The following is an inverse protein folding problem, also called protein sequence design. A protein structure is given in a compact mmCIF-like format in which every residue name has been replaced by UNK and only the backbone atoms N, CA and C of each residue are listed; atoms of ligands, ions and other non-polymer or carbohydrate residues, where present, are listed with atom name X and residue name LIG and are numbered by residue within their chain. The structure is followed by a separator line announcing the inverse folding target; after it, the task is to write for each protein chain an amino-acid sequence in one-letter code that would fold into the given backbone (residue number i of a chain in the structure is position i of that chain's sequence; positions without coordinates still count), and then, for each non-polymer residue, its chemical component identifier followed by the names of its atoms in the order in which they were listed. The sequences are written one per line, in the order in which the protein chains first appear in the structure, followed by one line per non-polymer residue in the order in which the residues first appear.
data_IF_823300895315
#
_entry.id   IF_823300895315
#
_cell.length_a   1.000
_cell.length_b   1.000
_cell.length_c   1.000
_cell.angle_alpha   90.00
_cell.angle_beta   90.00
_cell.angle_gamma   90.00
#
_symmetry.space_group_name_H-M   'P 1'
#
loop_
_entity.id
_entity.type
_entity.pdbx_description
1 polymer ?
#
# COMPACT_ATOMS: atom_id res chain seq x y z
N UNK A 1 -1.90 -25.43 -18.28
CA UNK A 1 -2.56 -23.81 -18.32
C UNK A 1 -4.23 -24.24 -17.35
N UNK A 2 -3.27 -24.19 -16.01
CA UNK A 2 -4.36 -24.39 -14.92
C UNK A 2 -5.17 -23.03 -14.43
N UNK A 3 -6.53 -23.89 -15.26
CA UNK A 3 -7.37 -23.02 -15.14
C UNK A 3 -8.33 -22.40 -13.94
N UNK A 4 -7.53 -23.22 -12.96
CA UNK A 4 -7.93 -22.93 -11.13
C UNK A 4 -6.94 -21.65 -10.49
N UNK A 5 -7.32 -20.15 -10.35
CA UNK A 5 -6.52 -19.53 -9.46
C UNK A 5 -5.91 -19.90 -8.34
N UNK A 6 -4.98 -20.73 -8.10
CA UNK A 6 -4.11 -21.11 -6.85
C UNK A 6 -3.34 -20.72 -6.94
N UNK A 7 -3.21 -19.21 -6.02
CA UNK A 7 -1.88 -19.10 -5.63
C UNK A 7 -1.51 -19.40 -4.40
N UNK A 8 -0.56 -20.14 -4.50
CA UNK A 8 0.17 -20.60 -3.48
C UNK A 8 1.15 -19.44 -2.95
N UNK A 9 1.22 -18.53 -2.14
CA UNK A 9 1.49 -17.94 -1.34
C UNK A 9 2.45 -18.04 -0.20
N UNK A 10 4.05 -18.33 -1.01
CA UNK A 10 5.16 -18.40 0.49
C UNK A 10 5.34 -17.21 0.76
N UNK A 11 5.11 -17.69 2.06
CA UNK A 11 5.84 -16.41 2.78
C UNK A 11 7.72 -15.90 3.07
N UNK A 12 8.67 -15.42 2.71
CA UNK A 12 9.82 -15.19 2.91
C UNK A 12 10.01 -14.35 3.58
N UNK A 13 11.11 -14.39 4.60
CA UNK A 13 11.87 -13.58 5.30
C UNK A 13 12.47 -12.87 5.03
N UNK A 14 12.35 -11.87 4.19
CA UNK A 14 13.91 -10.83 3.63
C UNK A 14 14.34 -10.28 4.58
N UNK A 15 15.62 -9.61 4.87
CA UNK A 15 15.87 -8.65 5.65
C UNK A 15 15.67 -7.38 4.83
N UNK A 16 15.56 -6.15 5.51
CA UNK A 16 15.65 -4.85 4.95
C UNK A 16 16.71 -4.08 4.44
N UNK A 17 17.67 -4.74 5.14
CA UNK A 17 18.92 -4.65 4.85
C UNK A 17 18.93 -5.18 2.58
N UNK A 18 18.68 -5.71 2.46
CA UNK A 18 18.73 -6.54 0.82
C UNK A 18 17.49 -5.92 -0.25
N UNK A 19 16.38 -5.10 0.97
CA UNK A 19 15.31 -4.39 -0.07
C UNK A 19 15.97 -3.25 -0.31
N UNK A 20 16.62 -2.66 0.77
CA UNK A 20 16.79 -1.10 0.88
C UNK A 20 17.68 -0.99 -0.93
N UNK A 21 19.29 -2.54 -0.94
CA UNK A 21 20.17 -2.27 -1.46
C UNK A 21 19.22 -2.68 -2.99
N UNK A 22 18.23 -3.43 -3.29
CA UNK A 22 17.68 -4.00 -4.10
C UNK A 22 16.89 -2.60 -5.32
N UNK A 23 16.26 -1.49 -3.93
CA UNK A 23 15.32 -0.90 -4.37
C UNK A 23 15.86 0.79 -4.89
N UNK A 24 17.16 1.05 -4.05
CA UNK A 24 18.30 1.86 -4.57
C UNK A 24 18.63 1.23 -6.40
N UNK A 25 19.04 0.05 -6.24
CA UNK A 25 19.72 -0.50 -7.61
C UNK A 25 18.53 -0.15 -8.55
N UNK A 26 17.66 -0.58 -8.41
CA UNK A 26 16.14 -0.56 -9.24
C UNK A 26 15.94 0.90 -9.66
N UNK A 27 15.51 1.92 -8.65
CA UNK A 27 15.51 3.41 -8.58
C UNK A 27 16.50 4.03 -8.98
N UNK A 28 17.97 4.23 -9.37
CA UNK A 28 19.50 4.59 -10.03
C UNK A 28 18.93 4.07 -11.25
N UNK A 29 18.41 2.72 -12.22
CA UNK A 29 18.39 2.13 -13.28
C UNK A 29 17.19 3.15 -13.70
N UNK A 30 16.05 3.47 -13.25
CA UNK A 30 15.02 4.15 -13.46
C UNK A 30 15.11 5.30 -13.56
N UNK A 31 16.31 5.98 -12.74
CA UNK A 31 16.49 7.44 -13.01
C UNK A 31 17.15 7.65 -14.58
N UNK A 32 18.51 6.83 -15.13
CA UNK A 32 19.12 6.63 -15.70
C UNK A 32 18.12 6.82 -17.00
N UNK A 33 17.10 5.56 -17.08
CA UNK A 33 16.13 5.30 -18.29
C UNK A 33 15.39 6.73 -18.27
N UNK A 34 14.90 7.98 -17.53
CA UNK A 34 14.33 8.70 -17.31
C UNK A 34 15.03 9.83 -18.05
N UNK A 35 15.93 9.67 -17.64
CA UNK A 35 16.91 11.27 -17.71
C UNK A 35 17.48 10.53 -19.86
N UNK A 36 17.39 9.49 -20.07
CA UNK A 36 17.60 9.23 -21.50
C UNK A 36 16.53 9.19 -22.11
N UNK A 37 15.46 8.96 -21.64
CA UNK A 37 14.49 8.88 -22.54
C UNK A 37 13.99 10.54 -22.83
N UNK A 38 14.54 11.66 -22.26
CA UNK A 38 14.31 12.72 -22.82
C UNK A 38 12.81 13.31 -21.78
N UNK A 39 12.58 14.28 -21.25
CA UNK A 39 11.13 14.83 -20.57
C UNK A 39 9.89 14.79 -21.67
N UNK A 40 10.07 13.53 -22.23
CA UNK A 40 8.86 13.62 -23.28
C UNK A 40 7.43 13.92 -22.79
N UNK A 41 6.85 15.24 -22.57
CA UNK A 41 5.57 14.65 -22.17
C UNK A 41 4.39 13.52 -22.53
N UNK A 42 4.51 13.18 -23.52
CA UNK A 42 3.43 12.16 -23.98
C UNK A 42 3.71 10.73 -23.11
N UNK A 43 4.96 10.48 -23.40
CA UNK A 43 5.26 9.22 -22.42
C UNK A 43 5.66 9.22 -20.80
N UNK A 44 5.42 10.83 -20.14
CA UNK A 44 5.19 11.69 -18.91
C UNK A 44 3.41 10.84 -18.94
N UNK A 45 2.35 11.59 -19.45
CA UNK A 45 1.06 11.12 -19.39
C UNK A 45 0.81 9.49 -19.53
N UNK A 46 1.43 8.90 -20.13
CA UNK A 46 1.37 7.33 -20.34
C UNK A 46 2.08 6.63 -19.40
N UNK A 47 3.18 6.89 -19.08
CA UNK A 47 3.77 5.85 -18.73
C UNK A 47 4.17 6.09 -16.59
N UNK A 48 4.19 6.94 -16.42
CA UNK A 48 3.70 7.54 -14.82
C UNK A 48 2.05 7.25 -14.71
N UNK A 49 1.08 7.46 -14.97
CA UNK A 49 0.09 6.71 -14.25
C UNK A 49 -0.11 5.16 -14.38
N UNK A 50 0.16 4.83 -15.42
CA UNK A 50 0.31 2.83 -15.21
C UNK A 50 1.01 2.97 -14.64
N UNK A 51 2.31 3.11 -13.90
CA UNK A 51 3.24 2.69 -12.65
C UNK A 51 2.83 3.17 -11.43
N UNK A 52 2.68 4.11 -11.27
CA UNK A 52 1.51 4.70 -9.56
C UNK A 52 0.14 3.82 -10.13
N UNK A 53 -0.78 3.24 -11.25
CA UNK A 53 -1.32 2.33 -11.02
C UNK A 53 -0.91 0.73 -10.65
N UNK A 54 0.49 0.88 -10.81
CA UNK A 54 0.77 -0.85 -10.38
C UNK A 54 0.86 -0.61 -9.71
N UNK A 55 1.73 0.31 -8.26
CA UNK A 55 2.38 0.47 -7.49
C UNK A 55 1.04 0.55 -6.49
N UNK A 56 -0.05 1.21 -6.68
CA UNK A 56 -1.07 1.18 -5.76
C UNK A 56 -1.59 -0.16 -5.73
N UNK A 57 -1.85 -0.80 -6.61
CA UNK A 57 -2.08 -2.32 -7.07
C UNK A 57 -0.94 -3.21 -6.28
N UNK A 58 -0.03 -3.15 -6.30
CA UNK A 58 0.76 -3.75 -4.89
C UNK A 58 0.96 -3.60 -4.09
N UNK A 59 0.48 -2.16 -3.26
CA UNK A 59 0.12 -1.83 -1.97
C UNK A 59 -1.37 -2.59 -1.75
N UNK A 60 -2.04 -2.47 -2.78
CA UNK A 60 -3.48 -3.19 -2.26
C UNK A 60 -2.96 -4.90 -1.77
N UNK A 61 -2.56 -5.59 -2.48
CA UNK A 61 -1.78 -6.67 -2.81
C UNK A 61 -1.48 -7.64 -1.27
N UNK A 62 -0.33 -6.48 -1.19
CA UNK A 62 -0.25 -6.40 0.50
C UNK A 62 -0.72 -6.35 1.17
N UNK A 63 -1.44 -5.17 1.33
CA UNK A 63 -2.10 -4.91 2.30
C UNK A 63 -3.47 -5.65 2.64
N UNK A 64 -3.55 -7.06 1.35
CA UNK A 64 -4.35 -8.06 1.54
C UNK A 64 -3.74 -9.20 2.24
N UNK A 65 -2.66 -9.23 2.02
CA UNK A 65 -1.80 -10.28 2.59
C UNK A 65 -1.11 -10.07 4.26
N UNK A 66 -1.32 -9.02 4.47
CA UNK A 66 -1.05 -8.89 5.73
C UNK A 66 -2.29 -8.99 6.79
N UNK A 67 -3.57 -9.50 6.89
CA UNK A 67 -4.41 -9.64 7.27
C UNK A 67 -5.01 -10.94 7.06
N UNK A 68 -4.75 -11.93 5.77
CA UNK A 68 -5.30 -12.91 5.22
C UNK A 68 -4.04 -13.63 5.53
N UNK A 69 -2.94 -13.79 5.75
CA UNK A 69 -1.96 -14.79 5.77
C UNK A 69 -1.35 -14.63 6.83
N UNK A 70 -1.42 -13.36 8.32
CA UNK A 70 -1.15 -13.72 9.04
C UNK A 70 -1.98 -14.13 10.40
N UNK A 71 -1.60 -14.82 11.27
CA UNK A 71 -2.87 -15.27 12.17
C UNK A 71 -2.67 -14.37 13.64
N UNK A 72 -3.52 -12.86 13.16
CA UNK A 72 -3.57 -11.77 13.91
C UNK A 72 -4.40 -12.07 14.76
N UNK A 73 -5.46 -12.91 15.17
CA UNK A 73 -6.02 -13.24 16.14
C UNK A 73 -5.38 -13.58 17.41
N UNK A 74 -4.26 -14.93 17.10
CA UNK A 74 -3.53 -15.50 18.15
C UNK A 74 -2.84 -13.91 18.70
N UNK A 75 -2.23 -13.15 17.69
CA UNK A 75 -1.37 -12.47 18.36
C UNK A 75 -2.28 -11.53 19.02
N UNK A 76 -3.77 -11.14 18.66
CA UNK A 76 -4.49 -10.15 20.22
C UNK A 76 -4.86 -10.90 21.59
N UNK A 77 -4.26 -12.01 21.55
CA UNK A 77 -4.52 -13.13 22.57
C UNK A 77 -3.65 -12.47 23.89
N UNK A 78 -2.01 -11.77 23.19
CA UNK A 78 -0.52 -11.47 24.26
C UNK A 78 -0.69 -10.14 24.04
N UNK A 79 -1.47 -8.99 23.39
CA UNK A 79 -1.46 -8.07 23.65
C UNK A 79 -2.44 -6.91 22.71
N UNK A 80 -3.29 -6.11 23.85
CA UNK A 80 -4.75 -5.46 23.53
C UNK A 80 -4.14 -4.90 22.06
N UNK A 81 -5.74 -5.15 21.63
CA UNK A 81 -5.88 -5.23 20.16
C UNK A 81 -5.03 -3.82 19.27
N UNK A 82 -5.41 -2.87 20.02
CA UNK A 82 -5.03 -1.60 19.30
C UNK A 82 -3.11 -1.34 19.53
N UNK A 83 -2.76 -2.06 20.47
CA UNK A 83 -1.34 -2.20 20.49
C UNK A 83 -0.23 -2.59 19.35
N UNK A 84 -1.18 -4.19 19.57
CA UNK A 84 -0.76 -5.04 18.63
C UNK A 84 -0.97 -4.41 17.10
N UNK A 85 -2.29 -4.23 16.35
CA UNK A 85 -2.32 -3.42 15.37
C UNK A 85 -1.50 -2.41 15.01
N UNK A 86 -1.18 -1.31 15.61
CA UNK A 86 -0.32 -0.06 15.73
C UNK A 86 1.18 -0.54 15.59
N UNK A 87 1.55 -1.71 16.21
CA UNK A 87 3.06 -2.10 16.20
C UNK A 87 3.07 -2.53 14.53
N UNK A 88 2.48 -3.70 14.65
CA UNK A 88 2.43 -4.52 13.05
C UNK A 88 1.71 -3.48 11.83
N UNK A 89 0.88 -2.51 11.70
CA UNK A 89 1.10 -1.51 10.75
C UNK A 89 1.86 -0.37 10.56
N UNK A 90 2.73 -0.44 11.97
CA UNK A 90 4.03 0.56 11.85
C UNK A 90 5.38 -0.09 11.46
N UNK A 91 5.17 -1.81 11.19
CA UNK A 91 6.59 -2.22 11.17
C UNK A 91 6.58 -2.42 9.52
N UNK A 92 5.74 -2.68 8.89
CA UNK A 92 4.91 -2.64 7.31
C UNK A 92 5.16 -1.41 7.17
N UNK A 93 4.49 -0.32 7.20
CA UNK A 93 4.63 1.08 7.05
C UNK A 93 5.98 1.39 6.62
N UNK A 94 7.27 1.07 7.87
CA UNK A 94 8.59 1.55 7.72
C UNK A 94 9.26 0.66 6.60
N UNK A 95 8.87 -0.49 6.80
CA UNK A 95 9.24 -1.70 5.42
C UNK A 95 8.89 -1.05 4.00
N UNK A 96 7.83 -0.52 3.97
CA UNK A 96 7.60 -0.18 2.66
C UNK A 96 8.20 1.08 2.40
N UNK A 97 8.10 2.48 3.17
CA UNK A 97 9.15 3.61 3.27
C UNK A 97 10.18 3.10 3.05
N UNK A 98 11.29 2.37 3.36
CA UNK A 98 12.24 1.90 3.34
C UNK A 98 12.67 1.48 1.66
N UNK A 99 11.88 0.57 1.29
CA UNK A 99 11.51 0.34 0.19
C UNK A 99 11.79 1.20 -0.99
N UNK A 100 10.21 2.16 -0.84
CA UNK A 100 9.89 3.20 -1.50
C UNK A 100 10.80 4.81 -1.12
N UNK A 101 11.63 4.39 -0.33
CA UNK A 101 12.23 6.24 -0.21
C UNK A 101 13.73 6.11 -1.54
N UNK A 102 14.15 5.31 -1.60
CA UNK A 102 15.06 5.48 -3.09
C UNK A 102 14.43 6.05 -4.46
N UNK A 103 13.00 5.55 -4.71
CA UNK A 103 12.33 6.23 -5.57
C UNK A 103 12.01 7.69 -5.07
N UNK A 104 11.18 7.74 -3.86
CA UNK A 104 10.89 9.21 -3.95
C UNK A 104 12.12 10.44 -4.29
N UNK A 105 13.51 9.98 -3.66
CA UNK A 105 14.04 10.70 -4.03
C UNK A 105 14.94 10.96 -5.36
N UNK A 106 15.25 9.58 -6.10
CA UNK A 106 15.30 9.86 -7.67
C UNK A 106 13.94 10.89 -8.00
N UNK A 107 12.88 10.94 -7.71
CA UNK A 107 11.74 11.34 -8.19
C UNK A 107 11.92 12.92 -8.00
N UNK A 108 12.41 13.06 -6.79
CA UNK A 108 12.34 14.30 -6.60
C UNK A 108 13.76 15.09 -7.00
N UNK A 109 14.45 14.49 -7.28
CA UNK A 109 15.77 14.77 -8.49
C UNK A 109 15.53 14.44 -9.62
N UNK A 110 14.26 14.45 -10.26
CA UNK A 110 14.14 14.22 -11.69
C UNK A 110 13.30 15.82 -11.94
N UNK A 111 12.91 16.04 -10.46
CA UNK A 111 12.14 17.41 -10.57
C UNK A 111 10.61 17.02 -10.09
N UNK A 112 10.27 16.22 -10.49
CA UNK A 112 9.16 15.61 -10.49
C UNK A 112 8.37 15.26 -8.90
N UNK A 113 8.65 16.40 -8.05
CA UNK A 113 8.08 16.68 -6.43
C UNK A 113 6.65 15.89 -6.46
N UNK A 114 5.56 15.83 -7.21
CA UNK A 114 4.34 15.10 -6.84
C UNK A 114 4.40 14.14 -6.86
N UNK A 115 5.44 13.36 -7.59
CA UNK A 115 5.18 11.68 -7.67
C UNK A 115 6.14 11.15 -6.33
N UNK A 116 7.10 12.24 -6.11
CA UNK A 116 8.47 12.25 -4.59
C UNK A 116 7.45 12.31 -3.66
N UNK A 117 6.37 13.05 -3.23
CA UNK A 117 5.27 12.89 -1.74
C UNK A 117 4.40 11.71 -2.17
N UNK A 118 4.13 11.26 -2.94
CA UNK A 118 3.05 10.61 -3.27
C UNK A 118 3.64 9.12 -3.06
N UNK A 119 4.77 9.05 -3.45
CA UNK A 119 5.81 7.73 -3.08
C UNK A 119 6.08 7.58 -1.60
N UNK A 120 5.94 8.78 -0.96
CA UNK A 120 6.36 8.70 0.29
C UNK A 120 5.34 8.33 1.13
N UNK A 121 3.84 9.22 0.38
CA UNK A 121 2.59 9.26 1.61
C UNK A 121 2.36 7.55 1.39
N UNK A 122 2.76 6.85 0.50
CA UNK A 122 2.15 5.42 0.27
C UNK A 122 2.05 4.28 1.75
N UNK A 123 2.92 4.45 2.32
CA UNK A 123 2.99 4.13 3.27
C UNK A 123 1.78 3.93 4.57
N UNK A 124 1.37 5.06 4.49
CA UNK A 124 -0.13 5.96 4.98
C UNK A 124 -1.62 5.33 4.13
N UNK A 125 -1.44 5.09 3.04
CA UNK A 125 -2.40 4.45 2.03
C UNK A 125 -1.99 3.00 2.20
N UNK A 126 -1.33 2.62 2.72
CA UNK A 126 -1.15 0.85 3.38
C UNK A 126 -1.86 0.99 4.24
N UNK A 127 -1.45 1.61 5.65
CA UNK A 127 -2.54 1.30 6.59
C UNK A 127 -3.84 1.63 6.50
N UNK A 128 -4.34 2.93 5.79
CA UNK A 128 -5.30 2.63 5.21
C UNK A 128 -6.17 1.63 5.04
N UNK A 129 -5.80 1.07 3.90
CA UNK A 129 -6.24 -0.16 3.13
C UNK A 129 -6.19 -1.48 3.47
N UNK A 130 -4.84 -1.61 4.42
CA UNK A 130 -4.82 -2.98 5.34
C UNK A 130 -6.00 -3.23 6.54
N UNK A 131 -6.26 -1.47 7.31
CA UNK A 131 -7.15 -1.44 8.29
C UNK A 131 -8.62 -1.74 7.77
N UNK A 132 -8.96 -1.10 6.49
CA UNK A 132 -10.08 -1.49 5.87
C UNK A 132 -10.26 -3.03 5.66
N UNK A 133 -9.30 -3.73 5.07
CA UNK A 133 -9.27 -5.30 5.09
C UNK A 133 -9.78 -5.90 6.14
N UNK A 134 -9.30 -5.37 7.20
CA UNK A 134 -9.01 -6.12 8.34
C UNK A 134 -10.54 -5.95 9.25
N UNK A 135 -11.26 -5.39 8.34
CA UNK A 135 -12.55 -5.16 8.89
C UNK A 135 -13.58 -5.67 8.30
N UNK A 136 -12.92 -5.88 6.75
CA UNK A 136 -14.13 -6.25 5.67
C UNK A 136 -14.16 -7.63 5.32
N UNK A 137 -12.38 -8.13 5.57
CA UNK A 137 -11.76 -9.36 4.80
C UNK A 137 -12.03 -10.06 6.48
N UNK A 138 -13.14 -10.65 7.34
CA UNK A 138 -12.26 -11.77 8.12
C UNK A 138 -11.52 -12.72 7.77
N UNK A 139 -11.27 -13.16 6.37
CA UNK A 139 -11.13 -14.41 6.18
C UNK A 139 -9.51 -14.62 6.41
N UNK A 140 -8.96 -15.46 6.74
CA UNK A 140 -7.56 -15.98 7.20
C UNK A 140 -7.40 -17.27 6.66
N UNK A 141 -6.17 -17.82 6.34
CA UNK A 141 -5.76 -18.92 5.69
C UNK A 141 -5.41 -19.65 7.23
N UNK A 142 -5.99 -20.70 7.85
CA UNK A 142 -5.43 -21.38 8.75
C UNK A 142 -4.48 -22.40 8.41
N UNK A 143 -4.13 -22.66 7.34
CA UNK A 143 -3.68 -23.95 6.89
C UNK A 143 -2.81 -23.54 5.44
N UNK A 144 -1.76 -23.68 4.61
CA UNK A 144 -1.26 -24.59 3.47
C UNK A 144 -2.46 -25.08 2.96
N UNK A 145 -3.19 -25.93 3.40
CA UNK A 145 -4.38 -26.78 2.46
C UNK A 145 -5.99 -25.99 2.86
N UNK A 146 -5.81 -25.18 3.34
CA UNK A 146 -7.42 -24.32 3.63
C UNK A 146 -7.81 -24.26 2.22
N UNK A 147 -9.17 -24.42 2.30
CA UNK A 147 -9.94 -24.61 0.86
C UNK A 147 -9.87 -23.24 0.16
N UNK A 148 -9.67 -22.96 -1.26
CA UNK A 148 -10.35 -21.29 -1.64
C UNK A 148 -10.79 -20.95 -1.33
N UNK A 149 -10.60 -19.90 -0.99
CA UNK A 149 -10.85 -18.74 -0.21
C UNK A 149 -11.50 -17.80 -1.33
N UNK A 150 -13.36 -18.17 -1.34
CA UNK A 150 -14.48 -17.73 -1.96
C UNK A 150 -14.29 -15.81 -1.87
N UNK A 151 -13.88 -15.01 -2.95
CA UNK A 151 -14.22 -13.78 -2.61
C UNK A 151 -15.92 -13.33 -2.27
N UNK A 152 -15.94 -13.40 -1.49
CA UNK A 152 -17.49 -12.48 -0.64
C UNK A 152 -17.85 -11.61 -1.84
N UNK A 153 -19.56 -11.63 -1.81
CA UNK A 153 -20.16 -10.18 -2.54
C UNK A 153 -19.38 -8.88 -1.47
N UNK A 154 -19.28 -8.66 -0.49
CA UNK A 154 -18.74 -7.70 0.72
C UNK A 154 -17.17 -7.48 0.04
N UNK A 155 -16.13 -7.90 -0.55
CA UNK A 155 -15.15 -8.10 -0.69
C UNK A 155 -15.21 -7.42 -1.99
N UNK A 156 -16.10 -7.36 -2.87
CA UNK A 156 -16.39 -6.27 -4.35
C UNK A 156 -16.75 -4.71 -3.80
N UNK A 157 -17.24 -4.86 -2.29
CA UNK A 157 -17.34 -3.30 -1.77
C UNK A 157 -15.93 -2.56 -1.56
N UNK A 158 -14.84 -3.41 -1.23
CA UNK A 158 -13.57 -2.68 -1.43
C UNK A 158 -13.06 -2.09 -2.32
N UNK A 159 -13.93 -2.23 -3.16
CA UNK A 159 -13.56 -1.20 -4.64
C UNK A 159 -13.76 0.23 -4.56
N UNK A 160 -15.22 -0.15 -4.06
CA UNK A 160 -15.86 1.50 -3.95
C UNK A 160 -15.36 2.48 -2.43
N UNK A 161 -14.76 1.39 -1.66
CA UNK A 161 -14.14 2.12 -0.21
C UNK A 161 -12.93 2.68 -0.75
N UNK A 162 -12.27 2.28 -1.46
CA UNK A 162 -11.10 2.30 -1.97
C UNK A 162 -10.88 3.63 -3.45
N UNK A 163 -11.91 3.30 -4.35
CA UNK A 163 -12.00 4.11 -4.96
C UNK A 163 -11.46 5.75 -4.48
N UNK A 164 -11.96 6.03 -3.99
CA UNK A 164 -12.09 7.78 -3.30
C UNK A 164 -10.69 7.94 -3.41
N UNK A 165 -9.51 7.35 -2.58
CA UNK A 165 -8.47 7.72 -2.31
C UNK A 165 -7.35 7.30 -3.18
N UNK A 166 -7.77 6.40 -4.59
CA UNK A 166 -7.17 5.64 -5.81
C UNK A 166 -7.66 7.05 -6.88
N UNK A 167 -8.66 7.55 -7.01
CA UNK A 167 -8.92 8.49 -7.77
C UNK A 167 -8.53 9.71 -7.36
N UNK A 168 -8.20 10.15 -5.80
CA UNK A 168 -7.50 11.38 -5.51
C UNK A 168 -6.17 11.24 -5.61
N UNK A 169 -5.20 9.93 -5.88
CA UNK A 169 -4.06 10.23 -6.22
C UNK A 169 -3.37 10.19 -8.06
N UNK A 170 -4.91 9.85 -8.59
CA UNK A 170 -4.79 9.26 -10.01
C UNK A 170 -4.79 10.74 -10.03
N UNK A 171 -6.38 11.11 -9.96
CA UNK A 171 -6.79 12.69 -10.61
C UNK A 171 -4.88 14.15 -10.07
N UNK A 172 -4.54 13.62 -9.13
CA UNK A 172 -3.42 14.64 -8.61
C UNK A 172 -2.17 14.62 -9.56
N UNK A 173 -1.84 13.23 -9.91
CA UNK A 173 -0.64 13.01 -10.88
C UNK A 173 -1.38 13.72 -12.44
N UNK A 174 -2.22 13.48 -12.80
CA UNK A 174 -2.88 14.38 -14.12
C UNK A 174 -2.70 15.69 -14.15
N UNK A 175 -2.96 16.42 -12.85
CA UNK A 175 -2.98 17.72 -12.72
C UNK A 175 -1.79 18.01 -12.65
N UNK A 176 -0.51 17.40 -11.92
CA UNK A 176 0.28 17.46 -12.02
C UNK A 176 1.54 17.29 -13.00
N UNK A 177 1.18 16.46 -13.85
CA UNK A 177 1.66 16.42 -15.10
C UNK A 177 1.82 18.06 -16.29
N UNK A 178 0.81 18.58 -16.08
CA UNK A 178 0.43 19.92 -16.83
C UNK A 178 0.96 21.03 -15.91
N UNK A 179 1.39 20.92 -14.83
CA UNK A 179 1.47 22.11 -13.20
C UNK A 179 3.02 22.49 -13.57
N UNK A 180 3.40 23.79 -13.40
CA UNK A 180 4.83 24.05 -12.92
C UNK A 180 5.42 23.44 -12.10
N UNK A 181 6.60 23.38 -12.01
CA UNK A 181 7.48 22.72 -10.65
C UNK A 181 7.08 23.35 -9.26
N UNK A 182 6.45 24.87 -9.15
CA UNK A 182 5.93 25.31 -7.74
C UNK A 182 4.48 24.89 -7.62
N UNK A 183 3.66 24.93 -8.48
CA UNK A 183 2.05 23.87 -8.30
C UNK A 183 2.92 22.17 -8.30
N UNK A 184 3.41 21.65 -9.00
CA UNK A 184 3.87 20.06 -8.66
C UNK A 184 4.52 19.84 -6.96
N UNK A 185 5.19 20.79 -6.73
CA UNK A 185 5.24 21.00 -4.77
C UNK A 185 4.22 20.78 -4.12
N UNK A 186 3.26 21.71 -4.36
CA UNK A 186 1.90 22.48 -3.61
C UNK A 186 1.21 20.27 -3.88
N UNK A 187 0.71 19.94 -5.24
CA UNK A 187 0.03 19.27 -5.38
C UNK A 187 0.69 18.05 -4.46
N UNK A 188 2.14 18.03 -4.51
CA UNK A 188 3.11 17.28 -3.89
C UNK A 188 2.39 16.53 -2.44
N UNK A 189 3.07 18.18 -1.89
CA UNK A 189 2.27 18.05 -0.38
C UNK A 189 1.03 18.11 0.23
N UNK A 190 0.21 18.45 -0.39
CA UNK A 190 -1.44 17.90 -0.47
C UNK A 190 -1.60 16.84 -0.31
N UNK A 191 -1.12 15.75 -1.24
CA UNK A 191 -1.43 14.39 -2.06
C UNK A 191 -0.61 13.62 -0.54
N UNK A 192 0.51 14.22 0.34
CA UNK A 192 1.11 13.60 0.98
C UNK A 192 0.18 13.97 2.24
N UNK A 193 -0.34 14.82 2.62
CA UNK A 193 -1.36 15.06 3.75
C UNK A 193 -2.51 14.66 3.60
N UNK A 194 -3.44 14.39 2.52
CA UNK A 194 -4.12 13.81 2.86
C UNK A 194 -4.62 12.49 3.02
N UNK A 195 -3.09 11.44 2.12
CA UNK A 195 -2.68 10.10 2.40
C UNK A 195 -2.50 9.57 3.98
N UNK A 196 -1.91 10.90 4.65
CA UNK A 196 -1.09 11.18 6.00
C UNK A 196 -2.66 11.23 6.58
N UNK A 197 -3.75 11.79 6.62
CA UNK A 197 -5.01 11.88 7.21
C UNK A 197 -6.12 10.82 6.97
N UNK A 198 -5.82 9.86 5.75
CA UNK A 198 -6.80 8.64 6.02
C UNK A 198 -5.93 7.64 6.36
N UNK A 199 -4.80 7.75 6.63
CA UNK A 199 -4.02 6.47 7.08
C UNK A 199 -3.80 6.35 8.78
N UNK A 200 -3.14 7.33 9.38
CA UNK A 200 -2.96 7.99 10.43
C UNK A 200 -3.98 7.63 11.76
N UNK A 201 -5.04 8.17 11.68
CA UNK A 201 -6.96 7.90 12.40
C UNK A 201 -6.59 6.25 12.83
N UNK A 202 -6.27 5.54 11.71
CA UNK A 202 -6.46 4.10 12.20
C UNK A 202 -5.47 3.32 12.92
N UNK A 203 -4.34 4.03 13.18
CA UNK A 203 -3.49 3.97 14.54
C UNK A 203 -3.71 4.36 15.81
N UNK A 204 -4.56 4.96 16.09
CA UNK A 204 -5.26 5.51 17.01
C UNK A 204 -6.52 4.87 17.55
N UNK A 205 -6.83 4.62 16.58
CA UNK A 205 -8.58 4.31 16.81
C UNK A 205 -8.71 2.83 17.77
N UNK A 206 -8.97 3.02 18.80
CA UNK A 206 -9.07 2.25 19.23
C UNK A 206 -10.81 0.68 19.06
N UNK A 207 -11.90 1.84 19.48
CA UNK A 207 -13.04 0.27 19.26
C UNK A 207 -12.95 0.36 17.51
N UNK A 208 -12.33 0.66 16.63
CA UNK A 208 -12.34 0.02 15.60
C UNK A 208 -11.47 -1.39 15.41
N UNK A 209 -10.18 -1.20 16.29
CA UNK A 209 -9.81 -2.08 16.37
C UNK A 209 -10.16 -3.52 16.91
N UNK A 210 -11.15 -3.25 18.24
CA UNK A 210 -11.42 -3.98 19.00
C UNK A 210 -12.69 -4.82 18.01
N UNK A 211 -13.51 -4.14 17.21
CA UNK A 211 -14.50 -4.31 16.22
C UNK A 211 -14.19 -5.17 15.45
N UNK A 212 -12.79 -4.92 14.71
CA UNK A 212 -12.01 -5.84 14.13
C UNK A 212 -11.25 -7.18 14.31
N UNK A 213 -11.02 -7.17 15.59
CA UNK A 213 -10.92 -8.15 15.98
C UNK A 213 -12.41 -9.22 16.86
N UNK A 214 -13.00 -8.83 17.19
CA UNK A 214 -14.32 -9.10 17.20
C UNK A 214 -14.92 -9.86 15.87
N UNK A 215 -14.49 -9.76 15.02
CA UNK A 215 -15.03 -9.79 13.73
C UNK A 215 -14.34 -10.88 13.22
N UNK A 216 -13.09 -10.74 13.58
CA UNK A 216 -11.84 -12.16 13.17
C UNK A 216 -12.15 -13.27 13.67
N UNK A 217 -12.53 -13.42 16.08
CA UNK A 217 -13.20 -14.05 16.16
C UNK A 217 -14.44 -14.61 16.28
N UNK A 218 -15.53 -13.69 15.68
CA UNK A 218 -17.03 -14.12 15.24
C UNK A 218 -16.60 -15.44 13.87
N UNK A 219 -15.85 -14.89 12.93
CA UNK A 219 -16.01 -15.84 11.62
C UNK A 219 -14.69 -17.26 12.26
N UNK A 220 -14.78 -17.82 13.17
CA UNK A 220 -14.23 -19.38 13.45
C UNK A 220 -13.03 -18.84 13.65
N UNK A 221 -12.36 -18.22 13.87
CA UNK A 221 -10.36 -18.18 14.29
C UNK A 221 -10.40 -18.25 15.49
N UNK A 222 -10.59 -19.31 16.21
CA UNK A 222 -9.76 -19.95 16.82
C UNK A 222 -9.03 -21.13 16.46
#
# INVERSE_FOLDING_TARGET
VNYMGVSTFKTFRINVKYLLIASTLISVVYYLIVVHLGNNVVLQLTIFPLLTFLLIYVILIFAQSSFIFEPLWLSFGILGPLRYARYYMLSRAISLEIALAPFSVVNALLGDYTVAFLVSGMPFLYVYMASLIALLIPIQIKDENAPVVRFSATQFLLIPIFMPALFLDYSLIYYAVLADPSAQLYIGVVSFLIQMGLGLPFLFWKKFWEKAQEKMLSNNFV
#
